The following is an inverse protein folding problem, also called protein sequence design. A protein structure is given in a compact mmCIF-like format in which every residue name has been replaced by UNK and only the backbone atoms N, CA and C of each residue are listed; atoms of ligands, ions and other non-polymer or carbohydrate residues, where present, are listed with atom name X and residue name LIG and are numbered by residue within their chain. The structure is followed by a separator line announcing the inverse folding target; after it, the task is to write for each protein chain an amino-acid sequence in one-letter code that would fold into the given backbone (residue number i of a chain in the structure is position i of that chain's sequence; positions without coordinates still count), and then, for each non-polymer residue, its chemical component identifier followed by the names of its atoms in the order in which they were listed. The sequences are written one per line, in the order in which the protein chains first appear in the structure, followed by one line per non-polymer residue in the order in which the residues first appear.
data_IF_479026775594
#
_entry.id   IF_479026775594
#
_cell.length_a   1.000
_cell.length_b   1.000
_cell.length_c   1.000
_cell.angle_alpha   90.00
_cell.angle_beta   90.00
_cell.angle_gamma   90.00
#
_symmetry.space_group_name_H-M   'P 1'
#
loop_
_entity.id
_entity.type
_entity.pdbx_description
1 polymer ?
#
# COMPACT_ATOMS: atom_id res chain seq x y z
N UNK A 1 -4.27 -13.72 -22.43
CA UNK A 1 -5.34 -14.42 -22.14
C UNK A 1 -5.30 -14.82 -20.25
N UNK A 2 -6.37 -14.01 -19.53
CA UNK A 2 -6.18 -14.89 -18.11
C UNK A 2 -6.86 -16.11 -17.42
N UNK A 3 -5.37 -17.00 -16.96
CA UNK A 3 -6.23 -18.34 -16.82
C UNK A 3 -7.24 -18.41 -15.97
N UNK A 4 -8.30 -18.94 -16.35
CA UNK A 4 -9.73 -19.38 -15.68
C UNK A 4 -9.17 -19.80 -14.27
N UNK A 5 -8.73 -20.92 -14.13
CA UNK A 5 -8.10 -21.23 -12.80
C UNK A 5 -7.49 -20.35 -11.61
N UNK A 6 -6.71 -19.11 -12.21
CA UNK A 6 -6.47 -18.55 -11.48
C UNK A 6 -7.13 -16.56 -10.93
N UNK A 7 -8.55 -17.22 -11.83
CA UNK A 7 -9.23 -15.60 -11.36
C UNK A 7 -9.37 -15.97 -9.54
N UNK A 8 -9.81 -16.81 -9.13
CA UNK A 8 -10.21 -17.09 -7.66
C UNK A 8 -8.91 -16.35 -6.90
N UNK A 9 -7.75 -16.74 -7.64
CA UNK A 9 -6.09 -16.16 -6.79
C UNK A 9 -6.65 -14.54 -7.01
N UNK A 10 -6.44 -14.24 -7.83
CA UNK A 10 -7.09 -12.68 -8.26
C UNK A 10 -7.83 -12.09 -7.49
N UNK A 11 -9.16 -12.11 -7.74
CA UNK A 11 -10.18 -11.76 -6.91
C UNK A 11 -9.60 -12.01 -5.21
N UNK A 12 -9.16 -12.78 -4.98
CA UNK A 12 -8.60 -13.05 -3.42
C UNK A 12 -7.60 -12.10 -3.11
N UNK A 13 -6.48 -11.30 -3.94
CA UNK A 13 -5.33 -10.95 -4.14
C UNK A 13 -6.00 -9.40 -3.90
N UNK A 14 -7.05 -9.47 -4.52
CA UNK A 14 -7.59 -7.70 -4.89
C UNK A 14 -8.10 -7.58 -3.51
N UNK A 15 -8.85 -8.02 -3.35
CA UNK A 15 -9.53 -7.74 -1.91
C UNK A 15 -8.69 -7.76 -1.07
N UNK A 16 -7.81 -8.78 -0.74
CA UNK A 16 -6.68 -8.28 0.20
C UNK A 16 -5.72 -6.82 0.12
N UNK A 17 -5.26 -6.58 -0.39
CA UNK A 17 -4.79 -5.49 -1.19
C UNK A 17 -5.62 -4.10 -0.74
N UNK A 18 -6.99 -4.57 -0.79
CA UNK A 18 -7.91 -3.56 -0.98
C UNK A 18 -7.87 -2.93 0.51
N UNK A 19 -8.40 -3.95 1.71
CA UNK A 19 -8.66 -4.29 2.80
C UNK A 19 -6.83 -3.84 3.49
N UNK A 20 -5.96 -3.89 2.62
CA UNK A 20 -4.74 -3.38 4.13
C UNK A 20 -3.99 -1.89 2.90
N UNK A 21 -4.93 -1.33 4.37
CA UNK A 21 -4.46 0.14 4.78
C UNK A 21 -3.49 0.78 4.92
N UNK A 22 -3.10 1.72 5.69
CA UNK A 22 -2.02 2.39 6.06
C UNK A 22 -1.43 1.60 7.46
N UNK A 23 -2.42 0.78 8.45
CA UNK A 23 -2.07 -0.65 8.80
C UNK A 23 -2.22 -2.02 8.53
N UNK A 24 -1.75 -2.73 8.76
CA UNK A 24 -2.10 -4.49 8.36
C UNK A 24 -3.27 -4.65 9.07
N UNK A 25 -5.10 -4.85 7.77
CA UNK A 25 -5.98 -5.49 8.39
C UNK A 25 -5.74 -7.21 9.27
N UNK A 26 -6.24 -7.39 10.32
CA UNK A 26 -6.58 -8.48 11.33
C UNK A 26 -7.49 -9.03 9.84
N UNK A 27 -8.64 -8.66 9.17
CA UNK A 27 -9.08 -9.54 8.39
C UNK A 27 -8.93 -10.49 7.26
N UNK A 28 -8.78 -11.53 7.54
CA UNK A 28 -8.85 -12.28 6.04
C UNK A 28 -9.98 -12.09 5.61
N UNK A 29 -10.19 -11.38 4.07
CA UNK A 29 -11.33 -11.30 3.75
C UNK A 29 -12.06 -12.60 3.41
N UNK A 30 -13.43 -12.67 3.53
CA UNK A 30 -14.58 -13.54 3.50
C UNK A 30 -14.39 -14.58 2.15
N UNK A 31 -14.26 -15.49 2.75
CA UNK A 31 -13.92 -16.60 1.13
C UNK A 31 -12.48 -16.62 0.80
N UNK A 32 -11.37 -16.09 1.86
CA UNK A 32 -9.64 -16.65 1.51
C UNK A 32 -9.69 -17.60 2.02
N UNK A 33 -10.13 -18.36 3.01
CA UNK A 33 -9.28 -19.72 3.37
C UNK A 33 -9.75 -20.70 2.03
N UNK A 34 -11.46 -20.65 1.53
CA UNK A 34 -11.49 -21.35 0.24
C UNK A 34 -10.61 -21.04 -0.71
N UNK A 35 -10.16 -19.94 -1.01
CA UNK A 35 -9.56 -19.53 -1.79
C UNK A 35 -7.99 -19.69 -2.08
N UNK A 36 -7.41 -19.75 -0.85
CA UNK A 36 -6.60 -20.96 -0.36
C UNK A 36 -6.40 -22.43 -0.30
N UNK A 37 -7.42 -22.65 -0.14
CA UNK A 37 -7.28 -24.09 0.14
C UNK A 37 -7.34 -25.08 -1.70
N UNK A 38 -8.44 -24.35 -2.28
CA UNK A 38 -8.36 -24.41 -3.78
C UNK A 38 -6.96 -23.89 -4.17
N UNK A 39 -6.37 -23.20 -3.99
CA UNK A 39 -4.87 -23.01 -4.80
C UNK A 39 -3.59 -24.18 -4.26
N UNK A 40 -3.55 -24.31 -2.91
CA UNK A 40 -3.30 -25.75 -2.62
C UNK A 40 -3.89 -27.02 -3.16
N UNK A 41 -4.38 -27.19 -3.42
CA UNK A 41 -4.98 -28.78 -3.64
C UNK A 41 -4.51 -28.52 -5.04
N UNK A 42 -4.65 -27.75 -6.01
CA UNK A 42 -4.54 -27.21 -7.02
C UNK A 42 -2.86 -27.06 -7.46
N UNK A 43 -2.34 -27.35 -6.43
CA UNK A 43 -0.68 -27.41 -6.93
C UNK A 43 -0.26 -26.32 -7.43
N UNK A 44 -1.02 -25.12 -7.07
CA UNK A 44 -0.62 -23.41 -7.49
C UNK A 44 0.68 -23.07 -6.55
N UNK A 45 0.70 -23.87 -5.81
CA UNK A 45 1.06 -22.95 -4.16
C UNK A 45 1.61 -24.11 -3.72
N UNK A 46 3.67 -24.27 -3.53
CA UNK A 46 4.09 -24.93 -3.01
C UNK A 46 3.96 -25.32 -1.40
N UNK A 47 4.27 -26.34 -1.15
CA UNK A 47 4.17 -27.17 0.31
C UNK A 47 5.13 -26.27 1.29
N UNK A 48 5.58 -25.82 0.86
CA UNK A 48 7.03 -25.24 1.80
C UNK A 48 6.29 -23.12 2.00
N UNK A 49 5.55 -23.14 1.44
CA UNK A 49 5.00 -21.82 1.01
C UNK A 49 3.32 -21.97 1.96
N UNK A 50 3.00 -22.92 2.00
CA UNK A 50 2.00 -23.10 2.86
C UNK A 50 2.46 -23.40 4.39
N UNK A 51 3.15 -23.69 4.67
CA UNK A 51 3.65 -24.29 5.73
C UNK A 51 4.53 -23.23 6.55
N UNK A 52 4.72 -21.56 5.93
CA UNK A 52 5.22 -20.58 6.09
C UNK A 52 4.20 -19.40 6.46
N UNK A 53 2.68 -19.96 5.36
CA UNK A 53 1.39 -19.25 5.46
C UNK A 53 0.71 -19.82 6.81
N UNK A 54 1.15 -20.99 7.64
CA UNK A 54 0.34 -21.43 8.75
C UNK A 54 1.66 -20.98 9.95
N UNK A 55 2.48 -20.94 9.77
CA UNK A 55 3.76 -20.16 11.15
C UNK A 55 3.25 -19.13 10.74
N UNK A 56 3.33 -18.17 9.50
CA UNK A 56 2.73 -16.89 9.95
C UNK A 56 1.39 -16.76 10.85
N UNK A 57 0.44 -17.33 10.81
CA UNK A 57 -0.47 -17.57 11.66
C UNK A 57 -0.64 -17.70 12.80
N UNK A 58 -0.14 -18.59 12.85
CA UNK A 58 0.17 -19.27 14.37
C UNK A 58 1.07 -17.90 15.01
N UNK A 59 2.52 -17.49 14.81
CA UNK A 59 3.08 -16.31 14.86
C UNK A 59 2.47 -15.18 15.46
N UNK A 60 1.17 -15.08 14.33
CA UNK A 60 0.65 -13.28 14.84
C UNK A 60 -0.41 -13.43 15.67
N UNK A 61 -0.73 -14.98 15.88
CA UNK A 61 -1.56 -14.97 17.00
C UNK A 61 -1.23 -14.97 18.40
N UNK A 62 0.16 -15.16 18.26
CA UNK A 62 1.15 -15.06 19.64
C UNK A 62 2.06 -13.90 20.11
N UNK A 63 2.09 -12.98 18.93
CA UNK A 63 2.22 -11.73 18.31
C UNK A 63 1.92 -10.96 17.80
N UNK A 64 0.81 -10.19 18.12
CA UNK A 64 0.19 -9.39 16.62
C UNK A 64 0.98 -7.97 15.88
N UNK A 65 2.35 -7.85 16.46
CA UNK A 65 3.54 -7.53 16.21
C UNK A 65 3.74 -8.11 14.74
N UNK A 66 3.79 -8.95 14.26
CA UNK A 66 3.93 -10.19 13.38
C UNK A 66 2.96 -9.43 12.16
N UNK A 67 1.48 -9.22 12.32
CA UNK A 67 0.38 -9.13 11.47
C UNK A 67 1.51 -8.12 10.27
N UNK A 68 2.38 -7.49 10.13
CA UNK A 68 3.01 -6.67 9.05
C UNK A 68 3.44 -7.45 7.80
N UNK A 69 4.18 -8.74 8.54
CA UNK A 69 4.95 -9.69 7.74
C UNK A 69 4.06 -10.27 6.63
N UNK A 70 2.43 -10.67 6.76
CA UNK A 70 1.29 -10.95 5.97
C UNK A 70 1.71 -10.02 4.63
N UNK A 71 2.39 -8.98 3.78
CA UNK A 71 2.87 -8.80 2.72
C UNK A 71 4.37 -9.50 2.33
N UNK A 72 4.70 -9.83 3.28
CA UNK A 72 5.71 -11.07 2.77
C UNK A 72 5.52 -11.79 2.40
N UNK A 73 3.92 -12.54 2.85
CA UNK A 73 3.26 -14.19 2.72
C UNK A 73 2.82 -13.43 1.15
N UNK A 74 2.19 -12.40 0.77
CA UNK A 74 1.60 -12.60 -0.22
C UNK A 74 2.73 -12.51 -1.46
N UNK A 75 3.51 -12.18 -1.51
CA UNK A 75 4.81 -12.23 -1.95
C UNK A 75 5.11 -13.22 -2.53
N UNK A 76 5.46 -14.19 -1.59
CA UNK A 76 5.69 -15.54 -1.68
C UNK A 76 4.43 -16.44 -2.23
N UNK A 77 3.80 -16.32 -2.15
CA UNK A 77 2.25 -16.63 -2.86
C UNK A 77 2.40 -16.60 -4.15
N UNK A 78 2.46 -14.85 -4.36
CA UNK A 78 2.34 -15.03 -5.77
C UNK A 78 3.78 -15.23 -6.59
N UNK A 79 5.00 -15.44 -6.20
CA UNK A 79 5.56 -16.34 -6.74
C UNK A 79 5.91 -17.91 -6.98
N UNK A 80 5.06 -18.62 -5.86
CA UNK A 80 4.44 -19.75 -5.84
C UNK A 80 3.98 -19.77 -7.68
N UNK A 81 2.80 -19.28 -7.14
CA UNK A 81 2.03 -19.12 -8.25
C UNK A 81 2.76 -18.28 -10.03
N UNK A 82 3.59 -17.25 -10.01
CA UNK A 82 4.41 -16.73 -11.05
C UNK A 82 5.27 -18.03 -12.00
N UNK A 83 5.59 -18.47 -10.81
CA UNK A 83 7.17 -19.69 -11.38
C UNK A 83 6.51 -20.92 -11.86
N UNK A 84 5.17 -21.51 -11.60
CA UNK A 84 4.30 -22.50 -12.13
C UNK A 84 3.76 -22.13 -13.39
N UNK A 85 3.55 -20.50 -13.76
CA UNK A 85 3.33 -20.36 -14.91
C UNK A 85 4.47 -20.02 -15.15
N UNK A 86 5.33 -19.33 -15.53
CA UNK A 86 6.83 -19.31 -16.33
C UNK A 86 7.04 -20.86 -16.54
N UNK A 87 7.49 -21.99 -15.46
CA UNK A 87 7.35 -23.14 -16.38
C UNK A 87 6.75 -23.90 -17.28
N UNK A 88 5.13 -23.47 -17.14
CA UNK A 88 3.94 -24.17 -17.53
C UNK A 88 4.06 -23.54 -19.22
N UNK A 89 4.23 -22.22 -19.43
CA UNK A 89 3.87 -21.23 -20.52
C UNK A 89 4.91 -20.81 -21.69
N UNK A 90 6.53 -21.14 -20.59
CA UNK A 90 7.66 -20.47 -20.89
C UNK A 90 7.65 -19.19 -22.31
N UNK A 91 6.95 -18.11 -21.46
CA UNK A 91 6.97 -16.52 -22.26
C UNK A 91 8.03 -16.69 -22.80
N UNK A 92 8.44 -15.62 -23.63
CA UNK A 92 9.65 -14.74 -24.18
C UNK A 92 10.41 -13.71 -23.05
N UNK A 93 8.49 -13.16 -22.10
CA UNK A 93 9.12 -12.09 -21.22
C UNK A 93 8.13 -12.35 -20.39
N UNK A 94 8.08 -12.49 -18.94
CA UNK A 94 7.58 -12.02 -17.82
C UNK A 94 7.94 -11.22 -16.66
N UNK A 95 7.28 -10.22 -16.13
CA UNK A 95 7.36 -9.37 -14.98
C UNK A 95 6.93 -10.08 -14.26
N UNK A 96 7.68 -9.85 -12.62
CA UNK A 96 7.02 -10.00 -11.56
C UNK A 96 7.25 -8.56 -10.75
N UNK A 97 6.33 -8.03 -9.93
CA UNK A 97 5.98 -7.17 -9.30
C UNK A 97 6.23 -7.00 -7.66
N UNK A 98 6.74 -6.61 -6.89
CA UNK A 98 6.86 -6.82 -5.52
C UNK A 98 6.79 -5.11 -5.15
N UNK A 99 6.41 -5.09 -3.78
CA UNK A 99 6.30 -4.02 -3.45
C UNK A 99 6.60 -3.94 -1.96
N UNK A 100 6.36 -5.49 -0.87
CA UNK A 100 7.17 -5.75 0.42
C UNK A 100 7.88 -5.11 1.10
N UNK A 101 9.36 -4.97 0.01
CA UNK A 101 11.03 -4.10 0.01
C UNK A 101 10.18 -2.89 0.75
N UNK A 102 10.09 -2.04 -0.48
CA UNK A 102 9.44 -0.49 -0.06
C UNK A 102 8.71 -0.36 1.29
N UNK A 103 7.40 -1.27 1.47
CA UNK A 103 6.52 -1.15 2.45
C UNK A 103 7.75 -1.26 3.73
N UNK A 104 8.10 -2.26 3.59
CA UNK A 104 9.35 -2.64 5.15
C UNK A 104 10.15 -1.52 5.21
N UNK A 105 10.44 -1.16 4.41
CA UNK A 105 11.53 0.00 4.82
C UNK A 105 11.00 1.45 5.50
N UNK A 106 9.49 1.92 3.83
CA UNK A 106 9.17 2.97 4.60
C UNK A 106 8.72 2.94 6.46
N UNK A 107 8.44 2.00 6.47
CA UNK A 107 7.48 1.55 7.71
C UNK A 107 8.99 1.44 9.24
N UNK A 108 9.81 0.52 8.81
CA UNK A 108 10.47 0.27 9.66
C UNK A 108 12.01 0.40 9.65
N UNK A 109 12.20 1.52 8.73
CA UNK A 109 14.14 1.99 8.54
C UNK A 109 14.93 2.26 10.17
N UNK A 110 13.99 3.19 10.69
CA UNK A 110 14.45 3.53 12.13
C UNK A 110 14.98 2.12 12.83
N UNK A 111 14.43 1.33 12.96
CA UNK A 111 14.29 -0.21 13.71
C UNK A 111 15.36 -0.72 12.98
N UNK A 112 15.59 -1.01 12.01
CA UNK A 112 16.35 -2.22 10.80
C UNK A 112 17.66 -1.05 10.93
N UNK A 113 18.00 -0.05 10.59
CA UNK A 113 19.23 0.43 10.30
C UNK A 113 19.91 1.57 11.08
N UNK A 114 19.59 1.31 12.65
CA UNK A 114 19.30 2.12 13.82
C UNK A 114 20.39 3.14 14.44
N UNK A 115 21.78 2.79 13.56
CA UNK A 115 22.84 3.75 13.65
C UNK A 115 22.84 4.71 12.83
N UNK A 116 21.98 4.93 11.45
CA UNK A 116 22.26 6.06 10.69
C UNK A 116 21.02 6.52 10.59
N UNK A 117 20.07 6.26 11.78
CA UNK A 117 18.42 6.74 11.51
C UNK A 117 18.41 8.03 12.02
N UNK A 118 17.56 8.47 11.12
CA UNK A 118 17.02 10.39 11.51
C UNK A 118 15.68 10.19 12.57
N UNK A 119 15.48 8.98 12.76
CA UNK A 119 14.00 9.10 13.59
C UNK A 119 14.16 8.12 14.86
N UNK A 120 15.54 7.67 14.97
CA UNK A 120 15.62 6.90 16.40
C UNK A 120 15.14 7.34 17.39
N UNK A 121 15.28 9.05 18.01
CA UNK A 121 15.47 9.48 19.15
C UNK A 121 14.09 9.72 19.37
N UNK A 122 13.05 9.42 18.35
CA UNK A 122 11.52 10.07 18.08
C UNK A 122 11.15 8.79 18.34
N UNK A 123 11.60 7.57 18.69
CA UNK A 123 10.74 6.14 18.81
C UNK A 123 11.35 5.53 19.98
N UNK A 124 10.43 4.64 20.85
CA UNK A 124 10.81 3.63 21.68
C UNK A 124 11.79 2.92 21.58
N UNK A 125 12.61 2.42 22.24
CA UNK A 125 13.41 1.23 22.67
C UNK A 125 12.56 -0.17 22.13
N UNK A 126 11.88 -0.23 23.06
CA UNK A 126 10.91 -1.46 23.03
C UNK A 126 10.76 -1.63 21.18
N UNK A 127 10.24 -0.52 20.59
CA UNK A 127 9.62 -0.50 18.94
C UNK A 127 10.65 -0.75 18.12
N UNK A 128 12.03 0.08 18.08
CA UNK A 128 13.50 -0.86 17.42
C UNK A 128 13.17 -2.34 18.13
N UNK A 129 13.53 -2.41 18.43
CA UNK A 129 13.89 -4.24 19.23
C UNK A 129 12.62 -4.81 18.77
N UNK A 130 11.33 -4.58 18.60
CA UNK A 130 10.44 -5.48 18.01
C UNK A 130 10.50 -5.78 16.61
N UNK A 131 10.51 -4.30 16.10
CA UNK A 131 10.77 -4.46 14.46
C UNK A 131 12.43 -4.53 13.37
N UNK A 132 13.24 -4.54 14.35
CA UNK A 132 14.68 -4.72 14.04
C UNK A 132 15.15 -5.07 12.85
N UNK A 133 14.04 -6.63 12.63
CA UNK A 133 14.18 -7.42 11.44
C UNK A 133 13.12 -7.13 10.49
N UNK A 134 12.60 -6.41 10.18
CA UNK A 134 11.24 -6.05 9.59
C UNK A 134 11.82 -6.23 7.91
N UNK A 135 12.99 -5.20 7.87
CA UNK A 135 13.53 -5.03 6.36
C UNK A 135 13.70 -6.54 5.85
N UNK A 136 14.73 -6.76 6.92
CA UNK A 136 15.58 -7.86 6.22
C UNK A 136 14.36 -9.37 6.15
N UNK A 137 13.22 -9.30 6.69
CA UNK A 137 12.19 -10.30 6.37
C UNK A 137 12.12 -10.11 5.09
N UNK A 138 11.72 -9.15 5.07
CA UNK A 138 10.91 -8.47 3.51
C UNK A 138 12.00 -8.98 2.37
N UNK A 139 13.45 -8.76 2.28
CA UNK A 139 14.49 -8.92 1.63
C UNK A 139 14.18 -10.44 1.62
N UNK A 140 14.27 -11.47 2.47
CA UNK A 140 14.56 -13.13 2.22
C UNK A 140 12.86 -13.78 1.47
N UNK A 141 11.94 -12.85 1.86
CA UNK A 141 10.45 -13.05 0.92
C UNK A 141 11.53 -12.77 -0.81
N UNK A 142 12.00 -12.11 -0.88
CA UNK A 142 12.31 -12.05 -2.24
C UNK A 142 13.74 -13.07 -2.94
N UNK A 143 14.05 -13.06 -1.68
CA UNK A 143 15.41 -14.16 -2.04
C UNK A 143 14.79 -15.46 -2.54
N UNK A 144 13.69 -15.61 -1.22
CA UNK A 144 12.84 -16.91 -1.73
C UNK A 144 12.53 -17.42 -3.03
N UNK A 145 11.70 -16.41 -3.85
CA UNK A 145 11.46 -16.31 -5.18
C UNK A 145 12.47 -16.35 -5.79
N UNK A 146 13.65 -15.53 -5.55
CA UNK A 146 14.71 -16.04 -6.86
C UNK A 146 15.37 -17.13 -6.81
N UNK A 147 15.79 -17.99 -5.57
CA UNK A 147 15.96 -19.30 -5.14
C UNK A 147 15.09 -20.20 -5.94
N UNK A 148 13.90 -19.34 -6.08
CA UNK A 148 12.82 -20.28 -7.27
C UNK A 148 13.41 -20.42 -8.40
N UNK A 149 13.51 -19.66 -9.33
CA UNK A 149 14.04 -19.19 -10.39
C UNK A 149 15.44 -20.61 -10.53
N UNK A 150 16.33 -19.82 -9.86
CA UNK A 150 17.52 -20.67 -9.35
C UNK A 150 17.48 -22.31 -9.38
N UNK A 151 16.33 -22.83 -9.07
CA UNK A 151 16.26 -24.29 -9.41
C UNK A 151 16.56 -24.68 -10.90
N UNK A 152 16.48 -24.00 -11.54
CA UNK A 152 15.89 -24.65 -13.27
C UNK A 152 14.97 -25.13 -13.50
N UNK A 153 13.57 -25.16 -12.84
CA UNK A 153 12.16 -25.93 -13.05
C UNK A 153 11.96 -24.50 -13.65
N UNK A 154 12.57 -23.62 -13.91
CA UNK A 154 11.05 -22.43 -14.95
C UNK A 154 12.65 -22.90 -16.83
N UNK A 155 13.33 -23.58 -16.91
CA UNK A 155 13.96 -23.37 -17.80
C UNK A 155 15.30 -22.60 -17.98
N UNK A 156 16.37 -22.53 -19.08
CA UNK A 156 17.02 -21.39 -19.05
C UNK A 156 16.74 -19.92 -19.21
N UNK A 157 16.67 -19.06 -17.83
CA UNK A 157 15.72 -18.08 -17.65
C UNK A 157 17.41 -17.32 -17.49
N UNK A 158 16.88 -15.88 -18.46
CA UNK A 158 17.50 -14.29 -17.90
C UNK A 158 17.10 -13.30 -16.69
N UNK A 159 17.76 -13.43 -15.46
CA UNK A 159 16.71 -12.73 -14.43
C UNK A 159 17.71 -11.27 -14.49
N UNK A 160 16.29 -10.22 -14.81
CA UNK A 160 17.05 -8.33 -14.41
C UNK A 160 16.75 -8.33 -13.33
N UNK A 161 16.54 -7.73 -12.34
CA UNK A 161 16.32 -7.37 -11.17
C UNK A 161 16.86 -5.59 -11.41
N UNK A 162 15.64 -5.07 -11.09
CA UNK A 162 15.89 -3.54 -10.83
C UNK A 162 14.41 -2.95 -9.94
N UNK A 163 14.98 -1.77 -9.48
CA UNK A 163 13.88 -0.91 -9.00
C UNK A 163 13.50 -0.15 -9.37
N UNK A 164 12.02 0.85 -9.70
CA UNK A 164 11.63 2.06 -9.83
C UNK A 164 12.48 3.00 -9.25
N UNK A 165 12.27 3.16 -8.19
CA UNK A 165 13.09 4.36 -7.49
C UNK A 165 14.17 3.94 -6.41
N UNK A 166 15.03 4.48 -5.94
CA UNK A 166 15.76 4.48 -3.90
C UNK A 166 14.83 4.43 -2.94
N UNK A 167 15.24 4.30 -1.91
CA UNK A 167 14.50 4.85 -0.92
C UNK A 167 15.80 5.49 0.35
N UNK A 168 14.85 6.61 1.07
CA UNK A 168 15.79 7.05 1.80
C UNK A 168 14.68 7.08 3.56
N UNK A 169 15.04 7.35 4.38
CA UNK A 169 14.19 7.76 5.65
C UNK A 169 13.10 8.63 5.58
N UNK A 170 12.29 8.36 5.78
CA UNK A 170 11.61 9.93 6.46
C UNK A 170 11.16 10.11 7.76
N UNK A 171 11.02 11.03 8.02
CA UNK A 171 11.02 11.36 9.91
C UNK A 171 9.86 10.34 10.21
N UNK A 172 9.92 9.66 10.64
CA UNK A 172 9.33 8.73 11.63
C UNK A 172 8.70 9.53 13.46
N UNK A 173 7.71 9.67 12.72
CA UNK A 173 6.85 10.28 14.42
C UNK A 173 5.93 9.34 15.30
N UNK A 174 5.32 9.36 16.32
CA UNK A 174 4.53 8.65 17.05
C UNK A 174 3.29 9.59 16.96
N UNK A 175 2.16 8.98 16.17
CA UNK A 175 1.05 9.47 16.13
C UNK A 175 0.05 8.81 17.39
N UNK A 176 -0.35 9.52 17.68
CA UNK A 176 -1.77 8.72 19.38
C UNK A 176 -2.79 8.46 18.39
N UNK A 177 -3.22 9.55 17.19
CA UNK A 177 -4.51 9.50 16.71
C UNK A 177 -3.89 10.21 14.94
N UNK A 178 -4.83 9.60 13.93
CA UNK A 178 -5.33 9.99 12.80
C UNK A 178 -6.28 9.88 12.29
N UNK A 179 -6.94 10.45 11.34
CA UNK A 179 -8.29 10.59 10.89
C UNK A 179 -7.79 10.69 9.08
N UNK A 180 -8.60 9.69 8.62
CA UNK A 180 -8.34 9.11 7.14
C UNK A 180 -9.57 8.51 6.52
N UNK A 181 -9.97 8.53 5.49
CA UNK A 181 -10.88 8.10 4.40
C UNK A 181 -11.44 6.67 4.96
N UNK A 182 -11.96 5.55 6.07
CA UNK A 182 -12.44 4.67 6.57
C UNK A 182 -13.37 3.79 5.25
N UNK A 183 -13.86 4.15 4.14
CA UNK A 183 -15.22 4.18 3.56
C UNK A 183 -15.28 5.03 2.56
N UNK A 184 -14.35 4.78 1.36
CA UNK A 184 -14.76 5.72 0.62
C UNK A 184 -15.88 5.56 -0.13
N UNK A 185 -16.60 4.85 -0.34
CA UNK A 185 -18.10 5.20 -0.87
C UNK A 185 -18.94 5.65 0.06
N UNK A 186 -18.73 5.72 1.58
CA UNK A 186 -19.21 6.58 2.30
C UNK A 186 -19.00 8.35 1.93
N UNK A 187 -17.53 8.01 2.21
CA UNK A 187 -17.14 9.50 1.55
C UNK A 187 -17.94 10.22 0.44
N UNK A 188 -17.83 9.37 -0.23
CA UNK A 188 -18.64 9.94 -2.00
C UNK A 188 -19.65 10.25 -1.85
N UNK A 189 -20.89 9.38 -1.22
CA UNK A 189 -22.01 9.84 -1.13
C UNK A 189 -22.28 10.99 -0.18
N UNK A 190 -21.56 10.80 1.31
CA UNK A 190 -22.03 11.91 2.10
C UNK A 190 -21.27 12.88 2.17
N UNK A 191 -19.68 12.77 1.32
CA UNK A 191 -19.34 14.13 1.05
C UNK A 191 -19.26 14.95 0.07
N UNK A 192 -19.18 13.69 -1.11
CA UNK A 192 -19.20 14.45 -2.61
C UNK A 192 -20.61 14.78 -3.32
N UNK A 193 -21.79 14.14 -2.01
CA UNK A 193 -22.86 13.96 -2.64
C UNK A 193 -23.23 13.35 -4.35
N UNK A 194 -22.55 12.22 -4.05
CA UNK A 194 -22.89 11.52 -5.78
C UNK A 194 -23.44 9.79 -5.27
N UNK A 195 -24.55 9.51 -6.03
CA UNK A 195 -24.70 8.16 -6.03
C UNK A 195 -23.42 6.86 -6.00
N UNK A 196 -23.63 5.88 -4.88
CA UNK A 196 -22.73 4.83 -5.36
C UNK A 196 -22.29 4.16 -6.78
N UNK A 197 -23.48 3.84 -7.68
CA UNK A 197 -23.39 3.99 -9.30
C UNK A 197 -22.19 4.70 -10.04
N UNK A 198 -22.38 6.27 -9.34
CA UNK A 198 -21.55 7.04 -10.28
C UNK A 198 -20.38 7.27 -10.73
N UNK A 199 -19.83 6.30 -10.15
CA UNK A 199 -18.38 5.89 -9.92
C UNK A 199 -17.47 5.04 -9.74
N UNK A 200 -16.27 4.55 -10.11
CA UNK A 200 -15.64 3.38 -9.79
C UNK A 200 -14.41 4.25 -8.80
N UNK A 201 -13.90 3.33 -7.83
CA UNK A 201 -12.28 3.36 -7.01
C UNK A 201 -11.46 2.90 -8.12
N UNK A 202 -10.42 3.82 -8.41
CA UNK A 202 -9.39 3.35 -9.09
C UNK A 202 -8.40 2.64 -8.14
N UNK A 203 -7.26 1.84 -7.91
CA UNK A 203 -6.42 1.28 -7.26
C UNK A 203 -5.20 2.55 -7.06
N UNK A 204 -5.09 3.22 -5.90
CA UNK A 204 -3.93 3.96 -5.39
C UNK A 204 -3.53 3.79 -3.87
N UNK A 205 -2.39 4.32 -3.74
CA UNK A 205 -2.04 3.73 -2.46
C UNK A 205 -2.63 4.68 -1.43
N UNK A 206 -2.71 4.37 0.15
CA UNK A 206 -3.14 5.07 1.08
C UNK A 206 -2.32 6.30 1.48
N UNK A 207 -2.71 7.21 1.83
CA UNK A 207 -3.71 8.01 1.79
C UNK A 207 -4.68 8.79 0.95
N UNK A 208 -4.56 8.33 -0.50
CA UNK A 208 -4.74 8.71 -1.82
C UNK A 208 -6.14 7.57 -2.18
N UNK A 209 -7.24 8.06 -2.65
CA UNK A 209 -8.39 8.07 -3.30
C UNK A 209 -8.87 8.72 -4.36
N UNK A 210 -8.70 7.86 -5.64
CA UNK A 210 -9.11 7.91 -6.95
C UNK A 210 -10.94 7.66 -7.17
N UNK A 211 -11.56 8.42 -7.48
CA UNK A 211 -12.69 8.33 -8.51
C UNK A 211 -12.65 8.59 -9.70
N UNK A 212 -13.05 7.34 -10.63
CA UNK A 212 -13.21 7.78 -11.69
C UNK A 212 -14.31 7.96 -12.16
N UNK A 213 -15.57 8.71 -12.72
CA UNK A 213 -17.07 9.36 -12.41
C UNK A 213 -17.41 8.80 -14.07
N UNK A 214 -18.96 8.45 -13.92
CA UNK A 214 -19.37 7.97 -15.41
C UNK A 214 -19.55 9.17 -16.18
N UNK A 215 -19.93 10.33 -15.74
CA UNK A 215 -20.09 11.39 -16.62
C UNK A 215 -19.57 12.37 -15.70
N UNK A 216 -19.04 13.29 -16.95
CA UNK A 216 -18.07 14.42 -16.10
C UNK A 216 -19.10 15.88 -15.44
N UNK A 217 -20.24 15.74 -15.92
CA UNK A 217 -21.01 16.33 -14.99
C UNK A 217 -21.51 16.13 -13.58
N UNK A 218 -21.61 14.80 -13.06
CA UNK A 218 -21.58 14.44 -12.04
C UNK A 218 -20.01 14.61 -11.00
N UNK A 219 -18.60 14.58 -12.26
CA UNK A 219 -17.50 15.32 -11.34
C UNK A 219 -17.44 16.40 -11.47
N UNK A 220 -17.76 17.21 -12.24
CA UNK A 220 -17.55 18.66 -11.73
C UNK A 220 -18.40 18.75 -10.91
N UNK A 221 -19.61 18.18 -10.49
CA UNK A 221 -20.51 18.55 -9.05
C UNK A 221 -19.92 18.07 -7.86
N UNK A 222 -18.95 17.01 -7.97
CA UNK A 222 -18.52 16.16 -6.87
C UNK A 222 -17.12 17.33 -6.64
N UNK A 223 -16.60 17.69 -7.33
CA UNK A 223 -15.10 18.48 -7.45
C UNK A 223 -15.74 19.61 -6.90
N UNK A 224 -16.44 20.47 -7.20
CA UNK A 224 -17.08 21.80 -6.63
C UNK A 224 -17.48 21.41 -4.72
N UNK A 225 -18.33 20.21 -4.48
CA UNK A 225 -18.61 20.06 -3.07
C UNK A 225 -16.98 19.77 -2.52
N UNK A 226 -15.82 19.01 -2.91
CA UNK A 226 -15.11 19.08 -1.98
C UNK A 226 -14.22 20.74 -1.98
N UNK A 227 -14.51 21.23 -2.63
CA UNK A 227 -14.09 22.49 -2.01
C UNK A 227 -14.80 23.75 -1.30
N UNK A 228 -15.91 23.23 -0.79
CA UNK A 228 -17.17 23.40 0.75
C UNK A 228 -16.59 22.67 1.61
N UNK A 229 -16.03 22.25 1.30
CA UNK A 229 -15.70 20.89 3.10
C UNK A 229 -14.83 21.70 4.29
N UNK A 230 -15.35 21.34 5.34
CA UNK A 230 -14.09 22.24 6.56
C UNK A 230 -14.43 21.27 7.59
N UNK A 231 -13.02 20.57 8.07
CA UNK A 231 -13.23 19.78 9.18
C UNK A 231 -12.12 20.88 10.12
N UNK A 232 -12.59 20.92 11.22
CA UNK A 232 -12.19 22.10 12.67
C UNK A 232 -11.51 22.80 11.62
N UNK A 233 -12.19 24.04 11.27
CA UNK A 233 -12.07 25.42 10.40
C UNK A 233 -11.01 25.10 9.34
N UNK A 234 -10.62 23.98 9.21
CA UNK A 234 -9.86 23.54 7.57
C UNK A 234 -10.20 23.01 6.69
N UNK A 235 -10.05 24.17 5.11
CA UNK A 235 -10.57 23.66 4.27
C UNK A 235 -9.55 23.22 3.27
N UNK A 236 -9.80 21.94 2.18
CA UNK A 236 -9.52 20.85 1.01
C UNK A 236 -8.66 22.38 0.39
N UNK A 237 -7.28 21.51 0.15
CA UNK A 237 -6.59 22.67 -0.73
C UNK A 237 -6.26 21.90 -2.21
N UNK A 238 -7.00 22.32 -3.22
CA UNK A 238 -6.61 22.14 -4.68
C UNK A 238 -5.42 21.76 -5.10
N UNK A 239 -4.78 20.99 -5.65
CA UNK A 239 -3.43 20.56 -5.83
C UNK A 239 -3.42 20.08 -7.37
N UNK A 240 -2.28 20.91 -7.95
CA UNK A 240 -2.00 19.86 -9.06
C UNK A 240 -0.71 19.16 -9.11
N UNK A 241 -0.52 18.13 -9.49
CA UNK A 241 0.17 16.78 -9.00
C UNK A 241 1.96 16.73 -10.39
N UNK A 242 2.86 17.11 -10.01
CA UNK A 242 3.62 16.79 -11.31
C UNK A 242 4.65 16.04 -10.54
N UNK A 243 4.47 14.81 -11.50
CA UNK A 243 5.69 13.90 -11.19
C UNK A 243 6.16 13.60 -9.79
N UNK A 244 7.01 14.48 -9.43
CA UNK A 244 7.63 14.14 -7.16
C UNK A 244 6.86 15.49 -6.69
N UNK A 245 5.87 16.26 -7.05
CA UNK A 245 6.05 17.41 -6.38
C UNK A 245 4.30 18.05 -6.27
N UNK A 246 3.65 18.28 -5.18
CA UNK A 246 2.05 18.95 -5.21
C UNK A 246 2.57 20.28 -5.22
N UNK A 247 2.14 21.15 -6.26
CA UNK A 247 1.88 23.07 -6.22
C UNK A 247 0.22 22.90 -6.44
N UNK A 248 0.11 23.92 -4.82
CA UNK A 248 -1.10 23.98 -4.54
C UNK A 248 -1.26 25.30 -5.05
N UNK A 249 -2.37 25.21 -5.30
CA UNK A 249 -3.35 25.96 -6.35
C UNK A 249 -4.40 26.96 -6.06
N UNK A 250 -4.42 26.80 -4.80
CA UNK A 250 -5.25 27.79 -4.03
C UNK A 250 -4.55 28.33 -2.97
N UNK A 251 -3.33 28.11 -2.24
CA UNK A 251 -2.52 29.29 -1.82
C UNK A 251 -2.15 30.42 -2.31
N UNK A 252 -2.54 31.62 -1.55
CA UNK A 252 -1.23 32.69 -2.04
C UNK A 252 0.15 32.40 -1.93
N UNK A 253 0.63 31.08 -1.68
CA UNK A 253 2.04 30.84 -1.71
C UNK A 253 2.08 30.28 -3.65
N UNK A 254 2.32 30.33 -4.41
CA UNK A 254 3.17 29.60 -5.64
C UNK A 254 4.46 28.54 -5.03
N UNK A 255 4.06 28.24 -3.75
CA UNK A 255 4.88 27.36 -3.64
C UNK A 255 4.97 25.91 -3.65
N UNK A 256 6.23 25.11 -4.60
CA UNK A 256 5.99 23.73 -4.34
C UNK A 256 6.00 22.92 -3.39
N UNK A 257 4.93 22.34 -2.98
CA UNK A 257 5.27 21.16 -1.80
C UNK A 257 5.85 20.21 -1.97
N UNK A 258 6.61 19.49 -1.80
CA UNK A 258 6.76 17.95 -1.74
C UNK A 258 6.08 17.55 -0.93
N UNK A 259 5.75 16.66 -1.14
CA UNK A 259 4.58 15.78 -0.09
C UNK A 259 5.43 15.08 1.46
N UNK A 260 6.68 14.88 1.15
CA UNK A 260 7.90 14.57 2.64
C UNK A 260 8.63 15.46 2.46
N UNK A 261 8.08 16.96 2.32
CA UNK A 261 8.94 17.96 2.60
C UNK A 261 9.24 18.51 4.25
N UNK A 262 9.51 17.43 5.06
CA UNK A 262 9.74 17.58 6.58
C UNK A 262 10.48 19.21 6.59
N UNK A 263 10.24 20.22 6.07
CA UNK A 263 10.68 20.91 7.25
C UNK A 263 10.40 21.72 8.12
N UNK A 264 10.77 22.99 9.06
CA UNK A 264 10.47 23.47 9.94
C UNK A 264 9.15 24.36 9.97
N UNK A 265 8.43 24.24 9.02
CA UNK A 265 6.92 24.79 8.62
C UNK A 265 5.77 23.92 9.17
N UNK A 266 4.99 24.26 9.79
CA UNK A 266 3.67 23.52 10.34
C UNK A 266 2.56 23.47 8.85
N UNK A 267 3.11 23.22 7.65
CA UNK A 267 2.32 22.97 6.81
C UNK A 267 2.14 21.68 6.57
N UNK A 268 1.59 20.68 6.81
CA UNK A 268 1.05 19.81 6.40
C UNK A 268 -0.62 19.82 5.94
N UNK A 269 -0.92 20.26 4.58
CA UNK A 269 -2.26 20.17 4.42
C UNK A 269 -3.19 19.01 4.43
N UNK A 270 -4.11 18.75 5.60
CA UNK A 270 -4.59 17.36 6.04
C UNK A 270 -5.18 16.58 4.68
N UNK A 271 -5.99 17.59 3.86
CA UNK A 271 -6.81 17.57 2.73
C UNK A 271 -6.21 18.34 1.52
N UNK A 272 -5.77 17.16 0.49
CA UNK A 272 -5.78 18.00 -0.31
C UNK A 272 -6.72 17.17 -2.00
N UNK A 273 -7.21 17.70 -2.65
CA UNK A 273 -8.02 17.19 -4.04
C UNK A 273 -6.98 17.67 -5.22
N UNK A 274 -7.39 17.04 -6.54
CA UNK A 274 -6.79 17.55 -8.16
C UNK A 274 -7.52 16.68 -8.65
N UNK A 275 -7.45 16.73 -10.14
CA UNK A 275 -8.50 16.18 -11.13
C UNK A 275 -7.22 16.07 -12.46
N UNK A 276 -7.03 14.86 -12.56
CA UNK A 276 -6.51 14.20 -14.14
C UNK A 276 -7.11 14.45 -15.62
N UNK A 277 -8.69 14.53 -15.64
CA UNK A 277 -9.08 14.76 -16.80
C UNK A 277 -10.52 15.25 -15.76
N UNK A 278 -11.66 15.11 -16.73
CA UNK A 278 -12.97 15.86 -16.64
C UNK A 278 -13.41 14.80 -15.68
N UNK A 279 -13.08 13.66 -15.78
CA UNK A 279 -13.93 12.09 -14.61
C UNK A 279 -13.49 11.87 -13.68
N UNK A 280 -12.00 12.30 -13.45
CA UNK A 280 -11.13 11.20 -12.30
C UNK A 280 -10.50 12.39 -11.69
N UNK A 281 -11.18 11.93 -10.16
CA UNK A 281 -10.93 13.62 -9.10
C UNK A 281 -10.01 12.05 -8.17
N UNK A 282 -8.99 12.52 -7.50
CA UNK A 282 -7.52 12.26 -6.14
C UNK A 282 -8.40 13.07 -5.37
N UNK A 283 -8.08 12.10 -4.40
CA UNK A 283 -8.32 12.61 -2.73
C UNK A 283 -7.38 12.01 -1.74
N UNK A 284 -6.84 13.16 -1.09
CA UNK A 284 -5.86 12.58 -0.44
C UNK A 284 -6.32 13.14 1.43
N UNK A 285 -6.17 12.18 2.35
CA UNK A 285 -7.12 13.12 3.59
C UNK A 285 -6.27 12.63 4.56
N UNK A 286 -5.37 12.92 5.03
CA UNK A 286 -4.56 12.03 6.50
C UNK A 286 -4.18 13.78 7.45
N UNK A 287 -4.99 13.41 8.47
CA UNK A 287 -4.80 13.94 9.97
C UNK A 287 -4.07 13.35 10.85
N UNK A 288 -2.38 13.54 11.05
CA UNK A 288 -1.92 13.22 12.03
C UNK A 288 -1.97 13.97 13.11
N UNK A 289 -2.35 13.08 14.53
CA UNK A 289 -1.75 14.25 15.45
C UNK A 289 0.04 13.71 15.82
N UNK A 290 0.27 15.12 15.41
CA UNK A 290 2.04 15.43 15.55
C UNK A 290 2.63 15.03 17.11
N UNK A 291 1.93 15.59 18.09
CA UNK A 291 2.03 15.71 19.37
C UNK A 291 2.71 14.31 20.08
N UNK A 292 2.49 13.46 19.43
CA UNK A 292 2.80 12.17 19.42
C UNK A 292 2.57 11.63 21.27
N UNK A 293 3.02 10.34 22.00
CA UNK A 293 2.67 10.16 23.08
C UNK A 293 3.45 10.85 23.90
N UNK A 294 3.75 11.32 24.87
CA UNK A 294 4.21 11.91 26.21
C UNK A 294 5.67 10.75 26.28
N UNK A 295 6.26 11.31 26.33
CA UNK A 295 7.53 10.27 26.86
C UNK A 295 7.41 9.64 28.56
#
# INVERSE_FOLDING_TARGET
MKPAELSAFQEFNLRMTRASGRNADEAISSGGGMAMAKLALSGWIRPTTLSRVARQLITERLDRKRLSRRRNIQTELHADVFTSLLAKTGPQFATFYTNNVAAAMHRFWAASLPRTSISRERLTSQWLNDYSNEVAEALYSVERLLRLLETGRCGDVTVVIASAIGQEEIVAENHHSFLSIISPERFANRVMDVGLDQFELCPTMVPDFTFRFRRSDTAEAAYARLATVEIDGVRPIETQERMHSKMLMASASRLAHIRHAYGDGDFKHPFTYSRSDDRTIHVSLQVDDYKGEPK
#
